data_IF_816372609394
#
_entry.id   IF_816372609394
#
_cell.length_a   1.000
_cell.length_b   1.000
_cell.length_c   1.000
_cell.angle_alpha   90.00
_cell.angle_beta   90.00
_cell.angle_gamma   90.00
#
_symmetry.space_group_name_H-M   'P 1'
#
loop_
_entity.id
_entity.type
_entity.pdbx_description
1 polymer ?
#
# COMPACT_ATOMS: atom_id res chain seq x y z
N UNK A 1 11.77 -20.95 -33.97
CA UNK A 1 11.36 -22.19 -33.22
C UNK A 1 10.89 -21.06 -31.89
N UNK A 2 10.38 -20.37 -31.19
CA UNK A 2 9.89 -19.73 -30.39
C UNK A 2 9.03 -20.80 -29.38
N UNK A 3 9.36 -20.82 -27.91
CA UNK A 3 9.25 -21.59 -27.38
C UNK A 3 7.67 -20.98 -26.51
N UNK A 4 6.95 -22.29 -26.73
CA UNK A 4 4.94 -21.96 -26.50
C UNK A 4 5.09 -21.49 -25.11
N UNK A 5 5.01 -20.11 -24.63
CA UNK A 5 4.90 -20.14 -23.11
C UNK A 5 3.09 -21.04 -22.90
N UNK A 6 2.81 -21.47 -21.98
CA UNK A 6 1.94 -21.74 -20.91
C UNK A 6 1.19 -20.65 -20.67
N UNK A 7 -0.50 -21.36 -20.78
CA UNK A 7 -1.68 -20.24 -21.39
C UNK A 7 -1.52 -19.48 -19.24
N UNK A 8 -1.92 -18.45 -19.56
CA UNK A 8 -1.53 -17.44 -18.31
C UNK A 8 -2.50 -18.18 -17.24
N UNK A 9 -3.54 -18.78 -17.24
CA UNK A 9 -4.39 -19.15 -16.30
C UNK A 9 -3.30 -20.61 -15.34
N UNK A 10 -2.77 -21.51 -16.69
CA UNK A 10 -1.52 -22.44 -15.39
C UNK A 10 -0.63 -21.94 -14.96
N UNK A 11 -0.20 -20.77 -15.12
CA UNK A 11 0.86 -20.02 -14.34
C UNK A 11 0.48 -19.78 -13.22
N UNK A 12 -0.65 -19.13 -13.08
CA UNK A 12 -1.51 -18.47 -11.96
C UNK A 12 -1.71 -19.49 -10.79
N UNK A 13 -2.46 -20.32 -11.44
CA UNK A 13 -2.33 -22.07 -10.71
C UNK A 13 -1.15 -22.80 -10.18
N UNK A 14 0.14 -22.57 -10.96
CA UNK A 14 1.68 -23.28 -10.61
C UNK A 14 2.11 -22.27 -9.00
N UNK A 15 1.80 -20.60 -9.24
CA UNK A 15 2.31 -20.09 -8.20
C UNK A 15 1.17 -20.52 -6.77
N UNK A 16 0.19 -20.05 -7.07
CA UNK A 16 -0.74 -20.64 -6.08
C UNK A 16 -0.68 -22.05 -5.31
N UNK A 17 -0.17 -22.79 -5.88
CA UNK A 17 0.12 -24.13 -5.63
C UNK A 17 1.54 -24.33 -4.86
N UNK A 18 2.54 -23.74 -5.39
CA UNK A 18 3.73 -23.26 -5.04
C UNK A 18 3.77 -22.87 -3.52
N UNK A 19 3.00 -21.73 -3.78
CA UNK A 19 2.61 -21.46 -2.10
C UNK A 19 2.33 -22.24 -1.06
N UNK A 20 1.00 -22.58 -1.32
CA UNK A 20 0.97 -23.59 -0.66
C UNK A 20 1.59 -24.87 -0.28
N UNK A 21 2.06 -25.27 -1.00
CA UNK A 21 2.88 -26.57 -0.60
C UNK A 21 4.28 -26.26 0.01
N UNK A 22 4.74 -24.54 0.11
CA UNK A 22 5.65 -24.44 0.83
C UNK A 22 5.27 -23.92 2.07
N UNK A 23 4.03 -23.56 2.54
CA UNK A 23 3.53 -23.06 3.82
C UNK A 23 3.19 -24.87 4.08
N UNK A 24 2.13 -25.61 3.73
CA UNK A 24 2.57 -27.25 3.74
C UNK A 24 3.65 -27.73 4.55
N UNK A 25 4.79 -27.87 3.77
CA UNK A 25 5.84 -28.17 4.06
C UNK A 25 6.80 -27.67 5.42
N UNK A 26 6.48 -26.11 5.22
CA UNK A 26 7.11 -25.28 6.87
C UNK A 26 6.28 -25.68 7.58
N UNK A 27 4.99 -26.22 7.85
CA UNK A 27 3.96 -26.65 8.73
C UNK A 27 4.28 -27.88 9.34
N UNK A 28 5.20 -28.96 8.28
CA UNK A 28 5.67 -30.16 8.54
C UNK A 28 6.99 -30.38 9.37
N UNK A 29 7.81 -28.88 9.04
CA UNK A 29 9.46 -28.98 10.07
C UNK A 29 9.07 -28.46 11.26
N UNK A 30 8.00 -27.66 11.69
CA UNK A 30 7.74 -26.83 12.97
C UNK A 30 7.06 -27.82 13.87
N UNK A 31 6.86 -29.41 13.81
CA UNK A 31 6.98 -29.87 14.37
C UNK A 31 5.34 -30.54 15.18
N UNK A 32 4.72 -30.98 14.42
CA UNK A 32 3.56 -31.47 14.56
C UNK A 32 2.34 -30.38 15.43
N UNK A 33 2.49 -29.72 15.29
CA UNK A 33 2.11 -28.13 16.17
C UNK A 33 0.21 -28.53 14.94
N UNK A 34 -1.20 -28.76 15.58
CA UNK A 34 -1.70 -28.62 14.58
C UNK A 34 -2.32 -27.29 14.40
N UNK A 35 -1.07 -26.84 13.00
CA UNK A 35 -1.62 -25.41 12.68
C UNK A 35 -3.27 -25.91 11.64
N UNK A 36 -4.23 -25.57 12.43
CA UNK A 36 -5.51 -25.74 12.00
C UNK A 36 -5.92 -24.70 10.93
N UNK A 37 -4.81 -24.38 10.13
CA UNK A 37 -4.45 -23.17 9.30
C UNK A 37 -5.08 -21.35 10.35
N UNK A 38 -5.14 -20.25 9.84
CA UNK A 38 -5.90 -19.70 10.17
C UNK A 38 -7.27 -20.24 9.52
N UNK A 39 -7.92 -20.76 10.77
CA UNK A 39 -10.01 -21.16 10.03
C UNK A 39 -10.17 -19.86 9.58
N UNK A 40 -10.74 -20.01 8.25
CA UNK A 40 -11.31 -18.60 8.13
C UNK A 40 -12.68 -18.65 8.13
N UNK A 41 -12.80 -17.67 9.14
CA UNK A 41 -14.08 -17.07 9.34
C UNK A 41 -15.39 -17.29 8.32
N UNK A 42 -15.01 -17.67 7.23
CA UNK A 42 -15.80 -17.91 5.68
C UNK A 42 -17.12 -16.63 5.75
N UNK A 43 -16.63 -15.68 6.48
CA UNK A 43 -18.00 -15.08 6.51
C UNK A 43 -18.62 -14.39 5.28
N UNK A 44 -17.54 -13.70 4.13
CA UNK A 44 -18.44 -13.36 3.12
C UNK A 44 -18.21 -14.59 2.25
N UNK A 45 -18.43 -15.82 2.32
CA UNK A 45 -17.90 -16.99 1.83
C UNK A 45 -19.17 -17.00 0.71
N UNK A 46 -19.76 -17.02 -0.49
CA UNK A 46 -21.06 -17.18 -1.19
C UNK A 46 -21.89 -16.09 -0.90
N UNK A 47 -21.26 -15.03 -0.95
CA UNK A 47 -21.85 -13.56 -1.02
C UNK A 47 -21.73 -13.08 -2.35
N UNK A 48 -22.46 -12.17 -2.78
CA UNK A 48 -22.10 -11.60 -4.28
C UNK A 48 -20.91 -11.29 -3.70
N UNK A 49 -20.33 -10.92 -5.58
CA UNK A 49 -18.63 -10.55 -5.94
C UNK A 49 -18.31 -9.29 -5.42
N UNK A 50 -19.87 -8.11 -5.87
CA UNK A 50 -19.56 -6.52 -5.94
C UNK A 50 -19.89 -6.76 -4.07
N UNK A 51 -20.13 -7.35 -2.77
CA UNK A 51 -20.46 -7.22 -1.75
C UNK A 51 -19.51 -7.33 -0.98
N UNK A 52 -18.09 -8.43 -1.40
CA UNK A 52 -17.24 -9.20 -1.16
C UNK A 52 -16.27 -7.82 -1.43
N UNK A 53 -16.05 -7.39 -2.98
CA UNK A 53 -15.19 -6.42 -2.95
C UNK A 53 -15.75 -4.78 -2.19
N UNK A 54 -16.62 -4.31 -2.08
CA UNK A 54 -17.39 -3.27 -1.16
C UNK A 54 -16.58 -3.56 0.25
N UNK A 55 -16.64 -4.65 1.28
CA UNK A 55 -16.25 -4.63 2.33
C UNK A 55 -14.68 -4.67 2.34
N UNK A 56 -14.01 -5.64 0.86
CA UNK A 56 -12.45 -5.29 1.14
C UNK A 56 -11.85 -4.39 0.66
N UNK A 57 -12.75 -3.38 0.23
CA UNK A 57 -12.32 -1.77 -0.31
C UNK A 57 -12.25 -1.01 1.02
N UNK A 58 -13.04 -1.26 1.60
CA UNK A 58 -13.18 -0.54 2.62
C UNK A 58 -12.17 -0.90 3.80
N UNK A 59 -12.40 -2.35 4.08
CA UNK A 59 -11.30 -2.86 5.06
C UNK A 59 -9.63 -2.77 4.93
N UNK A 60 -9.79 -3.03 3.83
CA UNK A 60 -7.97 -2.60 3.33
C UNK A 60 -7.56 -1.41 3.20
N UNK A 61 -8.44 -0.36 2.46
CA UNK A 61 -8.12 1.19 2.89
C UNK A 61 -7.87 1.48 3.90
N UNK A 62 -8.79 1.20 5.17
CA UNK A 62 -8.56 1.43 6.30
C UNK A 62 -6.80 1.01 6.95
N UNK A 63 -6.61 -0.30 6.88
CA UNK A 63 -5.32 -0.83 6.95
C UNK A 63 -4.43 -0.79 6.38
N UNK A 64 -4.49 0.13 5.14
CA UNK A 64 -3.37 0.46 4.85
C UNK A 64 -3.13 1.84 4.95
N UNK A 65 -4.34 3.07 5.20
CA UNK A 65 -4.43 4.19 6.78
C UNK A 65 -3.18 3.69 7.30
N UNK A 66 -4.08 2.98 8.19
CA UNK A 66 -3.52 2.39 9.39
C UNK A 66 -1.66 2.35 9.44
N UNK A 67 -1.23 1.70 8.47
CA UNK A 67 0.10 1.04 8.19
C UNK A 67 1.10 2.70 7.78
N UNK A 68 0.35 3.56 7.05
CA UNK A 68 0.66 4.59 6.73
C UNK A 68 1.10 5.51 7.29
N UNK A 69 0.16 6.04 8.51
CA UNK A 69 0.57 6.49 9.64
C UNK A 69 1.27 6.24 10.30
N UNK A 70 1.61 4.64 10.35
CA UNK A 70 2.40 3.87 11.32
C UNK A 70 4.02 4.20 10.78
N UNK A 71 3.83 4.08 9.22
CA UNK A 71 5.18 4.87 8.60
C UNK A 71 5.99 5.59 9.22
N UNK A 72 4.74 6.84 9.25
CA UNK A 72 5.36 8.35 9.27
C UNK A 72 5.51 8.56 10.83
N UNK A 73 4.61 7.79 11.78
CA UNK A 73 5.03 8.08 13.44
C UNK A 73 6.01 7.47 14.07
N UNK A 74 6.53 6.21 13.65
CA UNK A 74 7.13 5.33 14.21
C UNK A 74 9.10 5.59 13.86
N UNK A 75 9.62 5.98 14.35
CA UNK A 75 11.54 6.41 13.82
C UNK A 75 11.63 5.85 12.82
N UNK A 76 11.56 4.25 13.58
CA UNK A 76 12.38 2.92 12.86
C UNK A 76 11.47 2.72 11.41
N UNK A 77 10.18 2.40 11.60
CA UNK A 77 9.43 2.12 10.28
C UNK A 77 9.38 3.66 9.36
N UNK A 78 9.76 4.92 9.64
CA UNK A 78 9.85 5.72 8.89
C UNK A 78 11.44 5.53 7.68
N UNK A 79 12.31 5.16 8.53
CA UNK A 79 13.67 4.75 7.89
C UNK A 79 12.78 3.89 6.26
N UNK A 80 12.09 3.21 6.50
CA UNK A 80 12.41 1.96 5.56
C UNK A 80 11.25 3.30 4.34
N UNK A 81 10.37 3.79 4.27
CA UNK A 81 9.33 4.63 4.17
C UNK A 81 10.26 6.19 3.55
N UNK A 82 11.30 6.55 3.76
CA UNK A 82 11.99 7.57 3.37
C UNK A 82 12.49 7.24 1.91
N UNK A 83 12.65 5.99 0.67
CA UNK A 83 12.38 5.88 0.14
C UNK A 83 11.78 6.02 -1.37
N UNK A 84 10.36 6.01 -0.14
CA UNK A 84 9.01 6.26 -0.92
C UNK A 84 8.98 7.77 -1.24
N UNK A 85 9.23 8.78 0.17
CA UNK A 85 9.41 10.15 0.26
C UNK A 85 10.60 10.97 -0.30
N UNK A 86 11.78 9.57 -0.90
CA UNK A 86 12.84 10.66 -1.78
C UNK A 86 12.91 11.08 -3.54
N UNK A 87 11.88 11.40 -3.69
CA UNK A 87 11.21 11.69 -4.64
C UNK A 87 11.30 13.54 -4.60
N UNK A 88 11.86 13.69 -6.00
CA UNK A 88 11.73 15.50 -5.91
C UNK A 88 10.67 15.82 -6.39
N UNK A 89 10.00 15.24 -7.77
CA UNK A 89 8.46 15.61 -8.23
C UNK A 89 7.69 14.18 -8.34
N UNK A 90 6.54 14.73 -8.20
CA UNK A 90 5.86 13.63 -8.86
C UNK A 90 5.57 12.75 -9.58
N UNK A 91 5.33 11.39 -9.55
CA UNK A 91 4.93 10.92 -11.30
C UNK A 91 4.83 9.75 -10.89
N UNK A 92 3.72 9.33 -11.51
CA UNK A 92 2.77 7.78 -11.30
C UNK A 92 3.98 6.24 -11.32
N UNK A 93 5.31 6.81 -11.39
CA UNK A 93 5.94 5.17 -10.97
C UNK A 93 6.42 5.91 -9.92
N UNK A 94 6.68 7.06 -9.11
CA UNK A 94 7.05 7.20 -8.05
C UNK A 94 6.45 6.32 -7.16
N UNK A 95 4.88 6.17 -7.07
CA UNK A 95 3.88 5.10 -6.38
C UNK A 95 4.78 3.74 -6.37
N UNK A 96 5.96 3.27 -7.13
CA UNK A 96 6.18 1.87 -7.04
C UNK A 96 7.81 2.06 -6.47
N UNK A 97 8.19 3.16 -6.05
CA UNK A 97 9.12 3.62 -4.84
C UNK A 97 9.31 2.89 -4.18
N UNK A 98 9.17 1.95 -3.27
CA UNK A 98 9.10 1.38 -1.88
C UNK A 98 10.64 0.05 -1.65
N UNK A 99 10.43 0.54 -0.42
CA UNK A 99 11.37 -0.24 0.19
C UNK A 99 10.82 -2.38 0.30
N UNK A 100 11.46 -2.70 0.09
CA UNK A 100 11.15 -4.57 0.09
C UNK A 100 10.35 -4.76 0.87
N UNK A 101 10.86 -4.96 2.11
CA UNK A 101 10.31 -4.32 3.64
C UNK A 101 8.71 -4.20 3.51
N UNK A 102 8.50 -2.45 3.40
CA UNK A 102 7.19 -2.56 3.42
C UNK A 102 6.02 -3.04 2.65
N UNK A 103 6.61 -3.34 1.09
CA UNK A 103 5.95 -3.89 0.55
C UNK A 103 5.63 -5.05 1.62
N UNK A 104 6.12 -6.32 1.64
CA UNK A 104 6.28 -7.27 2.74
C UNK A 104 5.11 -7.40 3.76
N UNK A 105 5.25 -6.03 4.60
CA UNK A 105 3.90 -5.45 5.83
C UNK A 105 3.23 -4.65 4.77
N UNK A 106 2.85 -4.36 3.88
CA UNK A 106 1.83 -3.92 3.68
C UNK A 106 1.43 -4.63 3.33
N UNK A 107 1.53 -5.65 1.94
CA UNK A 107 0.99 -7.01 1.65
C UNK A 107 0.27 -8.09 2.84
N UNK A 108 0.93 -8.71 4.10
CA UNK A 108 1.27 -9.37 4.62
C UNK A 108 0.28 -8.65 5.52
N UNK A 109 0.04 -7.71 5.89
CA UNK A 109 -0.83 -6.76 7.24
C UNK A 109 -2.01 -6.44 6.53
N UNK A 110 -2.73 -6.59 4.53
CA UNK A 110 -3.61 -6.03 4.15
C UNK A 110 -4.30 -6.80 3.99
N UNK A 111 -4.08 -7.88 3.21
CA UNK A 111 -4.58 -8.99 2.64
C UNK A 111 -4.56 -10.52 3.44
N UNK A 112 -3.76 -10.85 4.31
CA UNK A 112 -3.84 -12.09 5.23
C UNK A 112 -5.08 -11.87 6.17
N UNK A 113 -5.34 -11.11 6.72
CA UNK A 113 -6.49 -11.06 7.31
C UNK A 113 -7.95 -11.09 6.55
N UNK A 114 -7.66 -10.88 5.37
CA UNK A 114 -8.36 -10.89 4.34
C UNK A 114 -8.93 -12.25 3.24
N UNK A 115 -8.15 -12.73 3.50
CA UNK A 115 -8.58 -13.78 3.02
C UNK A 115 -8.73 -14.73 4.59
N UNK A 116 -8.67 -14.84 5.36
CA UNK A 116 -9.30 -15.37 6.59
C UNK A 116 -10.87 -15.20 6.21
N UNK A 117 -11.21 -14.12 5.38
CA UNK A 117 -12.62 -13.80 5.66
C UNK A 117 -13.38 -14.34 4.08
N UNK A 118 -12.74 -15.89 3.88
CA UNK A 118 -13.17 -16.26 2.37
C UNK A 118 -13.89 -15.34 0.95
N UNK A 119 -12.91 -14.34 0.85
CA UNK A 119 -12.84 -13.45 -0.24
C UNK A 119 -12.54 -14.61 -1.41
N UNK A 120 -13.26 -14.67 -2.53
CA UNK A 120 -12.81 -14.66 -3.64
C UNK A 120 -11.71 -14.14 -4.26
N UNK A 121 -10.83 -14.94 -4.76
CA UNK A 121 -9.64 -14.50 -5.03
C UNK A 121 -9.50 -13.94 -6.41
N UNK A 122 -10.58 -13.67 -7.18
CA UNK A 122 -10.86 -12.60 -8.42
C UNK A 122 -11.37 -11.34 -7.59
N UNK A 123 -11.77 -11.24 -6.69
CA UNK A 123 -12.14 -9.87 -5.99
C UNK A 123 -10.89 -8.96 -5.47
N UNK A 124 -9.82 -10.02 -4.77
CA UNK A 124 -8.48 -9.65 -4.60
C UNK A 124 -7.43 -9.23 -5.46
N UNK A 125 -7.76 -10.07 -6.79
CA UNK A 125 -7.34 -9.69 -7.88
C UNK A 125 -7.79 -8.03 -8.64
N UNK A 126 -8.99 -8.11 -8.74
CA UNK A 126 -9.87 -6.76 -8.94
C UNK A 126 -9.41 -5.55 -8.02
N UNK A 127 -9.22 -5.68 -6.54
CA UNK A 127 -8.90 -4.67 -6.06
C UNK A 127 -7.48 -4.43 -5.92
N UNK A 128 -7.29 -5.39 -6.14
CA UNK A 128 -4.93 -4.55 -6.35
C UNK A 128 -5.08 -4.26 -7.24
N UNK A 129 -5.57 -4.81 -8.46
CA UNK A 129 -5.49 -3.50 -10.01
C UNK A 129 -6.15 -2.34 -9.62
N UNK A 130 -7.11 -1.99 -9.02
CA UNK A 130 -8.18 -0.77 -8.95
C UNK A 130 -7.42 -0.01 -7.63
N UNK A 131 -6.74 -0.39 -6.51
CA UNK A 131 -5.73 0.25 -5.49
C UNK A 131 -4.62 0.98 -6.77
N UNK A 132 -4.10 -0.05 -7.07
CA UNK A 132 -3.11 0.16 -7.21
C UNK A 132 -3.33 1.60 -8.62
N UNK A 133 -4.55 1.54 -9.67
CA UNK A 133 -4.59 2.37 -10.16
C UNK A 133 -4.85 3.96 -9.26
N UNK A 134 -5.39 3.97 -8.47
CA UNK A 134 -5.82 5.55 -7.76
C UNK A 134 -4.32 5.91 -6.95
N UNK A 135 -3.27 4.79 -6.73
CA UNK A 135 -1.99 4.99 -6.38
C UNK A 135 -1.43 5.47 -7.53
N UNK A 136 -1.45 4.85 -8.41
CA UNK A 136 -0.68 5.97 -9.66
C UNK A 136 -1.35 7.39 -10.26
N UNK A 137 -3.12 7.42 -9.80
CA UNK A 137 -3.58 8.76 -9.98
C UNK A 137 -2.98 9.34 -9.05
N UNK A 138 -3.11 9.60 -7.98
CA UNK A 138 -2.41 9.96 -6.63
C UNK A 138 -1.14 10.66 -6.88
N UNK A 139 -0.20 9.71 -7.42
CA UNK A 139 1.23 9.72 -7.42
C UNK A 139 1.19 11.07 -8.96
N UNK A 140 0.52 11.14 -9.61
CA UNK A 140 0.62 11.35 -10.83
C UNK A 140 1.09 12.80 -10.92
N UNK A 141 1.44 13.64 -11.87
CA UNK A 141 1.67 15.19 -11.40
C UNK A 141 0.49 16.05 -11.82
N UNK A 142 -0.70 15.93 -11.33
CA UNK A 142 -1.83 16.44 -12.27
C UNK A 142 -2.19 17.53 -10.89
N UNK A 143 -2.32 18.14 -11.54
CA UNK A 143 -3.35 19.14 -10.07
C UNK A 143 -4.59 18.98 -10.30
N UNK A 144 -5.04 18.26 -10.23
CA UNK A 144 -6.43 17.32 -9.78
C UNK A 144 -7.10 17.55 -8.21
N UNK A 145 -8.10 18.37 -7.94
CA UNK A 145 -8.96 18.13 -6.92
C UNK A 145 -9.94 17.59 -7.48
N UNK A 146 -10.79 17.57 -5.91
CA UNK A 146 -12.21 16.69 -6.36
C UNK A 146 -13.30 17.94 -5.88
N UNK A 147 -12.72 19.03 -5.60
CA UNK A 147 -13.91 19.45 -4.89
C UNK A 147 -14.61 19.16 -3.80
N UNK A 148 -16.03 19.07 -3.30
CA UNK A 148 -16.35 18.47 -2.49
C UNK A 148 -15.97 16.87 -2.10
N UNK A 149 -15.89 16.67 -3.21
CA UNK A 149 -15.73 14.82 -3.09
C UNK A 149 -14.16 14.66 -2.60
N UNK A 150 -13.41 15.17 -2.34
CA UNK A 150 -12.08 15.84 -0.94
C UNK A 150 -12.37 14.95 -0.38
N UNK A 151 -13.58 15.35 0.22
CA UNK A 151 -13.82 14.94 1.65
C UNK A 151 -14.08 13.27 1.51
N UNK A 152 -14.08 12.31 0.95
CA UNK A 152 -14.14 11.18 0.36
C UNK A 152 -13.25 10.72 -0.12
N UNK A 153 -12.60 10.93 -1.13
CA UNK A 153 -11.87 10.25 -2.08
C UNK A 153 -10.55 11.38 -2.06
N UNK A 154 -9.61 10.33 -1.77
CA UNK A 154 -7.96 11.20 -2.19
C UNK A 154 -7.99 11.60 -3.37
N UNK A 155 -7.05 12.78 -3.50
CA UNK A 155 -6.75 13.11 -4.67
C UNK A 155 -5.33 13.13 -5.42
N UNK A 156 -5.11 13.36 -6.41
CA UNK A 156 -3.43 14.09 -6.56
C UNK A 156 -2.70 15.28 -6.15
N UNK A 157 -4.10 16.05 -6.35
CA UNK A 157 -3.63 17.88 -5.33
C UNK A 157 -3.39 17.55 -3.72
N UNK A 158 -4.47 16.15 -3.17
CA UNK A 158 -4.56 15.76 -1.52
C UNK A 158 -2.89 15.00 -1.21
N UNK A 159 -2.58 14.16 -2.50
CA UNK A 159 -1.40 13.72 -2.01
C UNK A 159 -0.31 14.15 -2.72
N UNK A 160 -0.29 15.09 -3.16
CA UNK A 160 1.47 15.88 -3.62
C UNK A 160 1.61 16.89 -2.38
N UNK A 161 0.48 16.81 -1.33
CA UNK A 161 0.58 17.06 0.06
C UNK A 161 1.11 16.32 0.76
N UNK A 162 1.40 15.03 0.76
CA UNK A 162 1.48 14.24 1.76
C UNK A 162 2.96 13.87 1.69
N UNK A 163 3.44 14.52 0.39
CA UNK A 163 5.22 14.31 0.30
C UNK A 163 6.08 15.50 0.75
N UNK A 164 4.94 16.32 1.13
CA UNK A 164 5.62 17.86 1.66
C UNK A 164 6.94 17.68 3.01
N UNK A 165 8.24 18.67 2.57
CA UNK A 165 8.85 18.50 3.24
C UNK A 165 8.79 18.66 4.75
N UNK A 166 7.98 19.93 4.90
CA UNK A 166 7.82 20.91 5.92
C UNK A 166 6.83 20.10 7.07
N UNK A 167 5.92 19.32 6.32
CA UNK A 167 4.88 18.81 7.16
C UNK A 167 4.89 17.44 7.40
N UNK A 168 6.10 16.71 7.21
CA UNK A 168 7.04 15.44 7.86
C UNK A 168 7.55 16.09 8.75
N UNK A 169 7.85 16.81 9.26
CA UNK A 169 8.60 17.38 10.58
C UNK A 169 7.19 17.15 11.47
N UNK A 170 6.14 17.36 10.98
CA UNK A 170 4.63 17.48 12.18
C UNK A 170 4.08 15.82 12.01
N UNK A 171 4.83 15.00 11.70
CA UNK A 171 4.10 13.40 11.85
C UNK A 171 3.48 13.23 10.65
N UNK A 172 3.39 13.80 9.64
CA UNK A 172 2.63 13.58 8.45
C UNK A 172 1.13 14.08 7.93
N UNK A 173 0.79 13.89 6.77
CA UNK A 173 -0.49 14.38 6.88
C UNK A 173 -1.10 13.63 5.11
N UNK A 174 -2.59 13.46 5.25
CA UNK A 174 -2.91 12.66 4.10
C UNK A 174 -2.64 11.58 3.70
N UNK A 175 -2.60 10.11 4.56
CA UNK A 175 -1.92 9.41 4.74
C UNK A 175 -2.89 8.45 3.61
N UNK A 176 -4.22 8.50 3.38
CA UNK A 176 -5.39 7.71 2.92
C UNK A 176 -4.57 7.67 1.33
N UNK A 177 -5.16 6.46 0.61
CA UNK A 177 -4.46 6.35 -0.75
C UNK A 177 -6.19 6.06 -1.52
N UNK A 178 -7.09 5.72 -1.05
CA UNK A 178 -8.72 5.86 -2.14
C UNK A 178 -9.78 6.83 -0.97
N UNK A 179 -9.63 6.22 0.33
CA UNK A 179 -11.11 7.06 1.16
C UNK A 179 -10.07 8.36 2.31
N UNK A 180 -10.05 9.62 1.66
CA UNK A 180 -9.76 10.69 2.03
C UNK A 180 -10.20 11.03 3.96
N UNK A 181 -11.84 10.49 3.43
CA UNK A 181 -12.78 10.15 4.75
C UNK A 181 -11.99 9.97 5.72
N UNK A 182 -10.80 8.86 6.26
CA UNK A 182 -9.86 8.73 7.40
C UNK A 182 -8.97 9.40 7.70
N UNK A 183 -8.38 10.51 6.76
CA UNK A 183 -7.53 11.80 7.37
C UNK A 183 -8.52 12.94 7.92
N UNK A 184 -9.65 12.80 7.02
CA UNK A 184 -10.69 14.11 7.78
C UNK A 184 -11.18 13.54 9.39
N UNK A 185 -11.38 12.22 9.09
CA UNK A 185 -11.94 11.51 10.67
C UNK A 185 -11.38 11.69 11.86
N UNK A 186 -9.93 11.39 11.26
CA UNK A 186 -9.39 11.61 11.97
C UNK A 186 -7.86 12.98 12.44
N UNK A 187 -8.12 13.71 11.82
CA UNK A 187 -7.50 14.95 11.71
C UNK A 187 -6.28 14.64 11.50
N UNK A 188 -5.59 14.43 10.52
CA UNK A 188 -4.79 14.17 9.56
C UNK A 188 -4.88 15.11 7.84
N UNK A 189 -6.01 15.16 7.72
CA UNK A 189 -6.32 15.97 6.58
C UNK A 189 -5.62 17.62 6.41
N UNK A 190 -4.86 17.50 5.23
CA UNK A 190 -4.28 18.94 4.73
C UNK A 190 -4.97 19.48 3.27
N UNK A 191 -5.20 20.43 3.44
CA UNK A 191 -5.55 20.27 1.82
C UNK A 191 -5.69 22.48 1.84
N UNK A 192 -4.22 22.45 1.32
CA UNK A 192 -4.89 24.31 1.41
C UNK A 192 -5.54 24.84 0.30
N UNK A 193 -6.07 26.04 0.78
CA UNK A 193 -7.28 26.64 -0.49
C UNK A 193 -6.36 27.36 -1.76
N UNK A 194 -5.30 28.11 -1.27
CA UNK A 194 -4.73 29.17 -2.07
C UNK A 194 -3.16 28.45 -3.08
N UNK A 195 -3.03 27.48 -2.24
CA UNK A 195 -1.37 26.56 -2.86
C UNK A 195 -2.03 24.88 -3.87
N UNK A 196 -1.39 24.78 -4.57
CA UNK A 196 -1.82 23.79 -5.76
C UNK A 196 -1.03 22.49 -5.56
N UNK A 197 0.27 22.57 -4.33
CA UNK A 197 1.47 22.08 -4.63
C UNK A 197 2.07 22.93 -3.45
N UNK A 198 3.43 21.84 -2.76
CA UNK A 198 4.34 22.02 -1.62
C UNK A 198 5.14 22.62 -2.47
N UNK A 199 6.12 24.04 -1.60
CA UNK A 199 7.12 24.30 -2.06
C UNK A 199 7.98 23.31 -2.48
N UNK A 200 8.43 22.22 -1.58
CA UNK A 200 9.50 21.10 -2.01
C UNK A 200 8.69 19.82 -1.41
N UNK A 201 8.70 19.02 -2.30
CA UNK A 201 8.84 17.48 -1.89
C UNK A 201 10.10 17.09 -0.81
N UNK A 202 9.76 15.81 -0.04
CA UNK A 202 10.89 14.99 0.09
C UNK A 202 10.74 15.28 1.65
N UNK A 203 12.13 15.10 2.55
CA UNK A 203 12.50 14.91 3.63
C UNK A 203 13.79 15.56 4.28
N UNK A 204 13.36 16.04 5.57
CA UNK A 204 14.69 17.10 6.12
C UNK A 204 15.94 16.99 5.91
N UNK A 205 16.32 15.63 5.57
CA UNK A 205 17.50 14.66 5.55
C UNK A 205 18.06 14.20 4.25
N UNK A 206 17.06 14.42 2.78
CA UNK A 206 16.89 13.95 1.76
C UNK A 206 18.45 14.70 1.00
N UNK A 207 19.18 15.34 1.31
CA UNK A 207 20.35 15.55 0.36
C UNK A 207 21.52 14.56 1.14
N UNK A 208 21.27 14.05 2.19
CA UNK A 208 22.14 12.95 2.96
C UNK A 208 21.97 11.47 2.63
N UNK A 209 20.42 11.46 2.12
CA UNK A 209 20.23 10.09 2.04
C UNK A 209 20.68 9.19 0.41
N UNK A 210 21.35 8.22 0.99
CA UNK A 210 22.11 7.43 -0.17
C UNK A 210 22.06 7.43 -1.81
N UNK A 211 22.40 7.32 -2.84
CA UNK A 211 22.18 7.34 -3.85
C UNK A 211 22.86 5.71 -4.25
N UNK A 212 22.05 5.76 -5.40
CA UNK A 212 21.88 4.01 -5.47
C UNK A 212 21.11 3.44 -4.99
N UNK A 213 20.74 2.06 -5.79
CA UNK A 213 19.49 0.91 -5.14
C UNK A 213 20.02 0.52 -3.93
N UNK A 214 20.87 -0.04 -3.79
CA UNK A 214 21.64 -0.95 -2.86
C UNK A 214 22.08 -0.08 -1.90
N UNK A 215 22.43 1.22 -1.89
CA UNK A 215 22.62 1.98 -0.67
C UNK A 215 21.44 2.51 -0.15
N UNK A 216 20.63 2.69 -0.70
CA UNK A 216 18.51 2.93 -0.06
C UNK A 216 18.10 1.80 0.41
N UNK A 217 18.14 0.43 -0.57
CA UNK A 217 18.00 -0.22 -0.01
C UNK A 217 18.36 -0.95 1.42
N UNK A 218 19.57 -0.48 1.52
CA UNK A 218 20.39 -0.83 3.23
C UNK A 218 20.50 0.24 4.12
N UNK A 219 20.07 1.51 3.93
CA UNK A 219 19.92 2.46 4.82
C UNK A 219 19.03 2.23 6.13
N UNK A 220 17.77 1.67 5.94
CA UNK A 220 17.15 1.61 7.06
C UNK A 220 18.00 0.53 7.95
N UNK A 221 18.87 -0.51 7.77
CA UNK A 221 19.41 -1.23 8.84
C UNK A 221 20.30 -0.52 9.89
N UNK A 222 20.93 0.67 9.23
CA UNK A 222 21.93 1.28 9.87
C UNK A 222 21.87 2.95 10.74
N UNK A 223 20.59 2.83 11.08
CA UNK A 223 19.69 4.10 11.15
C UNK A 223 19.47 3.97 12.79
#
# INVERSE_FOLDING_TARGET
MIPDFLPAQETGLLVATGAGWVLQQGAQVVGGWPWQGLQAVQLLTGSPLWVQFAVLLVLKDLLEWCVHRLLHRVPWLWQFHKLHHSIAELDWIGNMRFHWMEIVVYKSLTYLPLVVLGIDGQVVLWLAIFSTLIGHLNHSNLKIGWGPLGYLINSPRMHVWHHDVVLHGKSGQNFAIIFSLWDWLFGSAYLPEDEQQPARLGFSEIESFPRGLLGRLLYPFWK
#
